data_IF_079283046230
#
_entry.id   IF_079283046230
#
_cell.length_a   1.000
_cell.length_b   1.000
_cell.length_c   1.000
_cell.angle_alpha   90.00
_cell.angle_beta   90.00
_cell.angle_gamma   90.00
#
_symmetry.space_group_name_H-M   'P 1'
#
loop_
_entity.id
_entity.type
_entity.pdbx_description
1 polymer ?
#
# COMPACT_ATOMS: atom_id res chain seq x y z
N UNK A 1 6.48 51.88 19.88
CA UNK A 1 7.36 50.88 19.41
C UNK A 1 7.59 49.09 19.99
N UNK A 2 6.80 48.83 21.23
CA UNK A 2 6.51 47.98 22.05
C UNK A 2 5.58 46.69 21.78
N UNK A 3 4.81 47.16 20.20
CA UNK A 3 3.78 46.12 19.94
C UNK A 3 4.50 45.09 18.66
N UNK A 4 5.79 45.78 17.53
CA UNK A 4 5.99 44.85 17.25
C UNK A 4 7.23 43.75 17.45
N UNK A 5 7.41 43.80 19.07
CA UNK A 5 8.69 43.45 19.77
C UNK A 5 8.01 41.86 19.76
N UNK A 6 6.53 42.10 20.81
CA UNK A 6 6.04 41.10 21.05
C UNK A 6 5.40 39.98 19.60
N UNK A 7 5.34 40.82 18.93
CA UNK A 7 4.67 39.67 17.07
C UNK A 7 5.59 38.55 16.76
N UNK A 8 7.01 39.32 17.21
CA UNK A 8 8.38 38.54 16.49
C UNK A 8 8.64 37.63 17.26
N UNK A 9 8.58 37.99 18.85
CA UNK A 9 8.82 36.88 20.22
C UNK A 9 7.84 35.37 19.74
N UNK A 10 6.77 35.88 19.64
CA UNK A 10 5.61 34.83 19.28
C UNK A 10 5.58 33.73 18.07
N UNK A 11 6.23 34.89 17.11
CA UNK A 11 6.87 33.95 15.67
C UNK A 11 7.63 32.87 16.36
N UNK A 12 8.60 33.45 16.66
CA UNK A 12 9.81 32.64 17.06
C UNK A 12 9.31 32.00 17.81
N UNK A 13 8.77 31.87 19.48
CA UNK A 13 8.31 31.07 19.96
C UNK A 13 7.92 29.33 19.17
N UNK A 14 6.24 30.04 18.19
CA UNK A 14 5.76 29.03 17.45
C UNK A 14 6.59 28.14 16.38
N UNK A 15 7.74 28.98 16.04
CA UNK A 15 8.88 28.05 15.22
C UNK A 15 9.52 27.08 15.83
N UNK A 16 10.06 27.44 17.20
CA UNK A 16 10.69 26.84 18.21
C UNK A 16 10.06 25.72 18.63
N UNK A 17 8.68 25.88 19.19
CA UNK A 17 7.47 24.98 19.58
C UNK A 17 7.63 23.60 18.59
N UNK A 18 7.48 24.17 16.90
CA UNK A 18 7.46 23.33 16.18
C UNK A 18 8.51 22.35 15.42
N UNK A 19 9.38 22.72 16.08
CA UNK A 19 11.03 22.10 15.32
C UNK A 19 11.36 21.26 17.02
N UNK A 20 11.03 21.72 18.17
CA UNK A 20 11.53 20.77 19.71
C UNK A 20 10.00 19.81 19.90
N UNK A 21 9.28 19.77 19.22
CA UNK A 21 8.41 18.45 19.77
C UNK A 21 8.37 17.83 18.51
N UNK A 22 9.50 17.45 17.60
CA UNK A 22 9.57 16.95 16.75
C UNK A 22 8.90 16.33 15.74
N UNK A 23 7.50 17.26 15.32
CA UNK A 23 6.53 17.26 14.63
C UNK A 23 6.82 16.95 13.03
N UNK A 24 7.73 15.77 12.85
CA UNK A 24 7.91 15.49 11.57
C UNK A 24 6.37 15.66 10.87
N UNK A 25 6.66 16.83 9.31
CA UNK A 25 5.77 16.59 8.61
C UNK A 25 5.20 15.24 7.88
N UNK A 26 3.67 15.13 8.47
CA UNK A 26 2.84 13.72 7.48
C UNK A 26 3.73 13.36 6.29
N UNK A 27 5.00 12.99 6.14
CA UNK A 27 5.09 12.09 4.70
C UNK A 27 3.88 12.67 3.70
N UNK A 28 3.93 13.47 2.92
CA UNK A 28 2.88 13.39 1.51
C UNK A 28 2.61 11.89 0.73
N UNK A 29 1.85 11.74 0.27
CA UNK A 29 1.30 9.82 -0.39
C UNK A 29 2.67 10.29 -1.64
N UNK A 30 3.81 9.18 -1.58
CA UNK A 30 4.32 9.35 -2.87
C UNK A 30 4.03 8.21 -3.96
N UNK A 31 3.72 8.37 -5.14
CA UNK A 31 3.17 7.90 -6.30
C UNK A 31 4.26 6.89 -6.53
N UNK A 32 4.49 5.83 -6.47
CA UNK A 32 5.98 4.97 -6.84
C UNK A 32 5.71 4.31 -8.36
N UNK A 33 4.60 4.35 -9.20
CA UNK A 33 4.43 3.60 -10.36
C UNK A 33 3.08 2.83 -10.84
N UNK A 34 2.45 2.25 -11.98
CA UNK A 34 2.30 1.01 -12.20
C UNK A 34 2.65 -0.13 -12.65
N UNK A 35 2.14 -1.41 -12.08
CA UNK A 35 2.49 -2.58 -12.28
C UNK A 35 1.57 -2.98 -12.93
N UNK A 36 2.17 -4.24 -13.83
CA UNK A 36 1.33 -5.37 -14.13
C UNK A 36 1.20 -6.78 -13.91
N UNK A 37 0.39 -7.29 -13.30
CA UNK A 37 0.67 -8.92 -12.72
C UNK A 37 0.27 -9.95 -13.63
N UNK A 38 0.87 -11.00 -14.34
CA UNK A 38 0.12 -11.80 -14.39
C UNK A 38 0.09 -13.25 -13.74
N UNK A 39 -1.45 -13.07 -13.16
CA UNK A 39 -1.79 -14.16 -12.29
C UNK A 39 -2.00 -15.33 -12.79
N UNK A 40 -1.34 -16.52 -11.72
CA UNK A 40 -2.13 -17.98 -12.21
C UNK A 40 -2.40 -18.41 -10.58
N UNK A 41 -3.60 -19.47 -10.40
CA UNK A 41 -4.20 -19.83 -9.20
C UNK A 41 -5.27 -20.98 -9.91
N UNK A 42 -5.91 -21.18 -8.51
CA UNK A 42 -7.05 -22.22 -8.41
C UNK A 42 -8.20 -22.17 -9.34
N UNK A 43 -8.23 -20.72 -9.38
CA UNK A 43 -9.61 -19.79 -9.81
C UNK A 43 -9.59 -19.81 -11.19
N UNK A 44 -8.53 -20.00 -12.14
CA UNK A 44 -8.13 -19.35 -13.12
C UNK A 44 -6.75 -18.50 -13.43
N UNK A 45 -6.34 -18.40 -14.34
CA UNK A 45 -5.64 -17.13 -14.91
C UNK A 45 -6.21 -16.13 -15.12
N UNK A 46 -5.59 -14.82 -14.80
CA UNK A 46 -6.31 -13.77 -14.85
C UNK A 46 -5.03 -12.59 -14.59
N UNK A 47 -5.22 -11.11 -15.51
CA UNK A 47 -4.36 -10.15 -15.43
C UNK A 47 -4.95 -9.18 -14.16
N UNK A 48 -3.69 -8.88 -13.20
CA UNK A 48 -3.69 -7.54 -12.39
C UNK A 48 -3.27 -6.10 -13.35
N UNK A 49 -3.45 -5.46 -12.69
CA UNK A 49 -2.93 -3.63 -13.15
C UNK A 49 -2.91 -3.07 -11.76
N UNK A 50 -2.21 -2.58 -11.40
CA UNK A 50 -2.40 -1.25 -10.17
C UNK A 50 -1.01 -0.32 -10.11
N UNK A 51 -1.82 0.87 -9.07
CA UNK A 51 -0.62 1.88 -9.19
C UNK A 51 -0.70 1.30 -7.70
N UNK A 52 0.73 1.31 -7.05
CA UNK A 52 1.30 1.64 -6.05
C UNK A 52 1.72 2.94 -5.37
N UNK A 53 1.40 3.13 -4.40
CA UNK A 53 1.84 4.99 -3.67
C UNK A 53 2.33 4.24 -2.27
N UNK A 54 3.54 4.81 -1.80
CA UNK A 54 4.26 5.00 -0.35
C UNK A 54 3.84 5.91 0.13
N UNK A 55 2.37 5.69 1.39
CA UNK A 55 2.00 6.39 2.36
C UNK A 55 2.80 7.45 3.39
N UNK A 56 3.55 6.64 4.08
CA UNK A 56 4.48 7.02 4.96
C UNK A 56 5.64 5.79 5.91
N UNK A 57 6.35 6.26 5.90
CA UNK A 57 7.51 5.00 6.48
C UNK A 57 7.48 3.70 5.68
N UNK A 58 6.88 2.25 6.17
CA UNK A 58 6.60 1.38 5.42
C UNK A 58 5.32 0.91 5.08
N UNK A 59 4.25 2.12 5.26
CA UNK A 59 3.10 2.27 4.68
C UNK A 59 2.92 2.07 2.84
N UNK A 60 2.45 1.01 2.50
CA UNK A 60 1.92 1.31 0.94
C UNK A 60 0.38 1.37 0.77
N UNK A 61 0.02 2.15 -0.65
CA UNK A 61 -1.51 1.95 -1.02
C UNK A 61 -1.54 1.32 -2.53
N UNK A 62 -2.35 0.71 -2.14
CA UNK A 62 -2.56 0.08 -3.96
C UNK A 62 -3.92 -0.07 -4.46
N UNK A 63 -4.51 0.54 -5.70
CA UNK A 63 -5.03 0.63 -6.48
C UNK A 63 -5.02 0.27 -7.89
N UNK A 64 -6.11 -0.49 -8.46
CA UNK A 64 -6.19 -0.88 -9.23
C UNK A 64 -7.23 -1.94 -9.80
N UNK A 65 -7.41 -2.90 -11.22
CA UNK A 65 -8.33 -3.58 -11.57
C UNK A 65 -7.57 -4.94 -11.52
N UNK A 66 -8.30 -5.54 -11.58
CA UNK A 66 -8.51 -7.51 -12.27
C UNK A 66 -9.18 -7.21 -13.49
N UNK A 67 -8.45 -7.86 -14.10
CA UNK A 67 -9.54 -9.08 -15.33
C UNK A 67 -9.61 -10.18 -15.53
N UNK A 68 -10.45 -10.72 -15.91
CA UNK A 68 -10.90 -12.31 -15.98
C UNK A 68 -11.69 -12.24 -16.93
N UNK A 69 -11.86 -13.90 -17.17
CA UNK A 69 -13.16 -14.17 -18.01
C UNK A 69 -14.53 -14.07 -18.07
N UNK A 70 -14.56 -13.65 -16.07
CA UNK A 70 -15.91 -13.46 -16.08
C UNK A 70 -16.55 -11.60 -15.85
N UNK A 71 -15.20 -10.92 -15.42
CA UNK A 71 -15.74 -9.51 -16.01
C UNK A 71 -14.10 -8.19 -15.75
N UNK A 72 -14.48 -7.49 -15.10
CA UNK A 72 -13.46 -6.49 -14.71
C UNK A 72 -13.89 -6.17 -13.30
N UNK A 73 -12.91 -6.25 -11.74
CA UNK A 73 -13.10 -6.02 -10.72
C UNK A 73 -12.40 -4.74 -10.67
N UNK A 74 -12.51 -3.81 -9.72
CA UNK A 74 -11.52 -2.65 -9.50
C UNK A 74 -11.39 -3.07 -7.87
N UNK A 75 -10.38 -3.16 -7.41
CA UNK A 75 -9.40 -3.28 -5.96
C UNK A 75 -8.84 -2.15 -5.90
N UNK A 76 -8.76 -2.11 -4.01
CA UNK A 76 -8.21 -1.05 -3.19
C UNK A 76 -7.83 -1.82 -2.31
N UNK A 77 -6.65 -1.21 -1.34
CA UNK A 77 -6.46 -1.88 0.12
C UNK A 77 -4.69 -1.06 0.06
N UNK A 78 -4.11 -1.34 1.28
CA UNK A 78 -3.33 -1.21 1.34
C UNK A 78 -2.36 -2.45 2.42
N UNK A 79 -1.03 -1.73 3.04
CA UNK A 79 0.01 -2.67 3.82
C UNK A 79 1.10 -2.37 3.74
N UNK A 80 1.65 -3.14 4.29
CA UNK A 80 3.17 -2.80 5.28
C UNK A 80 4.59 -3.58 4.55
N UNK A 81 5.33 -2.86 4.04
CA UNK A 81 7.04 -3.70 3.65
C UNK A 81 7.54 -3.98 4.69
N UNK A 82 7.52 -5.59 4.98
CA UNK A 82 8.28 -6.12 5.89
C UNK A 82 9.50 -6.63 5.28
N UNK A 83 11.01 -6.08 5.58
CA UNK A 83 11.87 -6.81 5.66
C UNK A 83 12.19 -6.54 3.51
N UNK A 84 11.80 -8.04 3.10
CA UNK A 84 11.85 -8.00 1.46
C UNK A 84 10.49 -8.37 1.19
N UNK A 85 9.51 -8.02 1.47
CA UNK A 85 7.91 -8.47 1.17
C UNK A 85 7.00 -7.39 2.00
N UNK A 86 6.33 -6.96 0.24
CA UNK A 86 5.26 -6.10 1.11
C UNK A 86 4.62 -6.76 0.48
N UNK A 87 3.54 -7.06 1.95
CA UNK A 87 2.21 -7.49 2.47
C UNK A 87 0.92 -6.21 2.50
N UNK A 88 -0.06 -6.78 1.32
CA UNK A 88 -1.26 -6.05 1.23
C UNK A 88 -2.42 -6.73 1.76
N UNK A 89 -3.25 -5.94 1.95
CA UNK A 89 -4.52 -6.69 2.22
C UNK A 89 -5.07 -5.46 0.75
N UNK A 90 -6.41 -6.31 -0.03
CA UNK A 90 -6.91 -5.59 -0.48
C UNK A 90 -8.43 -6.27 -0.84
N UNK A 91 -9.28 -5.27 -1.02
CA UNK A 91 -10.78 -5.55 -1.74
C UNK A 91 -11.14 -5.74 -2.87
N UNK A 92 -11.75 -6.58 -3.88
CA UNK A 92 -11.76 -6.12 -4.97
C UNK A 92 -13.38 -6.46 -4.99
N UNK A 93 -13.76 -5.34 -6.20
CA UNK A 93 -15.21 -5.03 -6.14
C UNK A 93 -15.55 -5.18 -7.84
N UNK A 94 -16.38 -6.54 -7.70
CA UNK A 94 -16.69 -6.49 -9.26
C UNK A 94 -17.53 -5.87 -9.63
N UNK A 95 -17.67 -4.97 -10.90
CA UNK A 95 -18.71 -3.70 -11.64
C UNK A 95 -19.66 -4.83 -11.85
N UNK A 96 -20.06 -5.62 -11.86
CA UNK A 96 -21.18 -6.18 -12.41
C UNK A 96 -21.80 -7.23 -11.43
N UNK A 97 -21.35 -7.78 -10.04
CA UNK A 97 -21.77 -8.83 -9.48
C UNK A 97 -21.96 -8.03 -7.60
N UNK A 98 -22.83 -8.87 -7.04
CA UNK A 98 -22.91 -8.08 -5.70
C UNK A 98 -22.17 -8.09 -4.50
N UNK A 99 -21.15 -8.76 -4.57
CA UNK A 99 -19.99 -9.64 -3.65
C UNK A 99 -18.27 -8.67 -3.51
N UNK A 100 -18.35 -8.47 -2.97
CA UNK A 100 -16.61 -7.88 -2.53
C UNK A 100 -16.23 -8.99 -2.42
N UNK A 101 -14.47 -9.64 -2.59
CA UNK A 101 -13.48 -10.12 -2.35
C UNK A 101 -12.52 -9.67 -1.49
N UNK A 102 -12.11 -10.35 -0.55
CA UNK A 102 -10.52 -9.97 0.04
C UNK A 102 -9.83 -10.68 -0.27
N UNK A 103 -8.62 -10.15 -0.84
CA UNK A 103 -7.36 -10.51 -1.04
C UNK A 103 -5.89 -10.26 -0.43
N UNK A 104 -5.45 -11.40 0.26
CA UNK A 104 -4.18 -10.98 0.90
C UNK A 104 -3.04 -11.14 -0.20
N UNK A 105 -2.40 -9.76 -0.72
CA UNK A 105 -1.29 -10.25 -1.29
C UNK A 105 0.60 -10.18 -1.26
N UNK A 106 1.43 -11.14 -1.48
CA UNK A 106 2.75 -10.98 -0.50
C UNK A 106 3.71 -10.68 -2.10
N UNK A 107 4.24 -9.51 -1.86
CA UNK A 107 5.14 -9.13 -2.88
C UNK A 107 6.34 -8.99 -2.63
N UNK A 108 7.20 -9.83 -3.13
CA UNK A 108 9.08 -9.34 -3.44
C UNK A 108 9.38 -8.25 -3.67
N UNK A 109 10.07 -7.71 -2.79
CA UNK A 109 10.29 -6.34 -3.19
C UNK A 109 11.29 -5.83 -4.33
N UNK A 110 12.31 -7.15 -4.23
CA UNK A 110 13.53 -6.85 -5.97
C UNK A 110 12.93 -7.09 -7.07
N UNK A 111 11.91 -8.19 -7.33
CA UNK A 111 11.15 -8.52 -8.07
C UNK A 111 9.81 -8.34 -9.17
N UNK A 112 8.70 -7.71 -7.96
CA UNK A 112 8.05 -7.42 -7.70
C UNK A 112 6.76 -8.78 -8.03
N UNK A 113 7.47 -9.94 -7.95
CA UNK A 113 6.54 -11.18 -7.97
C UNK A 113 6.02 -11.47 -6.67
N UNK A 114 5.30 -12.44 -7.17
CA UNK A 114 4.81 -12.48 -5.48
C UNK A 114 3.45 -13.47 -4.97
N UNK A 115 3.17 -13.72 -4.63
CA UNK A 115 1.55 -14.57 -4.02
C UNK A 115 0.67 -14.17 -3.94
N UNK A 116 -0.98 -15.11 -4.28
CA UNK A 116 -1.84 -14.13 -3.59
C UNK A 116 -2.88 -15.29 -2.65
N UNK A 117 -3.66 -14.88 -2.39
CA UNK A 117 -4.55 -15.86 -1.27
C UNK A 117 -6.08 -14.76 -0.87
N UNK A 118 -7.05 -15.36 -1.92
CA UNK A 118 -8.15 -14.75 -2.30
C UNK A 118 -9.54 -15.26 -1.02
N UNK A 119 -10.53 -14.97 -0.42
CA UNK A 119 -11.36 -15.08 0.67
C UNK A 119 -12.37 -14.48 -0.03
N UNK A 120 -13.34 -15.88 -0.31
CA UNK A 120 -14.74 -15.06 -1.02
C UNK A 120 -16.05 -15.75 0.33
N UNK A 121 -16.56 -14.69 1.39
CA UNK A 121 -17.47 -15.33 2.30
C UNK A 121 -18.42 -16.17 1.59
N UNK A 122 -18.31 -17.09 2.49
CA UNK A 122 -18.79 -18.94 2.09
C UNK A 122 -18.39 -19.32 0.50
N UNK A 123 -17.40 -18.87 0.10
CA UNK A 123 -16.55 -19.16 -1.04
C UNK A 123 -15.46 -19.92 -0.72
N UNK A 124 -15.10 -20.84 -2.30
CA UNK A 124 -13.77 -21.63 -1.97
C UNK A 124 -12.55 -20.49 -1.70
N UNK A 125 -11.26 -20.63 -1.05
CA UNK A 125 -10.22 -20.00 -0.71
C UNK A 125 -9.47 -20.50 -2.16
N UNK A 126 -9.06 -19.13 -2.73
CA UNK A 126 -7.95 -19.27 -3.96
C UNK A 126 -6.49 -18.72 -3.57
N UNK A 127 -6.00 -19.78 -4.46
CA UNK A 127 -4.36 -19.21 -4.17
C UNK A 127 -3.89 -18.90 -5.66
N UNK A 128 -2.39 -18.40 -5.51
CA UNK A 128 -1.96 -17.92 -6.63
C UNK A 128 -0.68 -17.41 -6.94
N UNK A 129 0.04 -17.54 -7.94
CA UNK A 129 1.30 -16.81 -8.22
C UNK A 129 0.96 -15.27 -8.62
N UNK A 130 1.66 -14.46 -8.74
CA UNK A 130 1.78 -13.29 -9.29
C UNK A 130 3.36 -13.08 -9.80
N UNK A 131 3.44 -12.77 -11.46
CA UNK A 131 4.88 -12.96 -11.71
C UNK A 131 4.43 -11.06 -12.90
N UNK A 132 5.51 -10.55 -12.00
CA UNK A 132 5.58 -9.28 -12.78
C UNK A 132 5.47 -9.37 -14.65
N UNK A 133 5.28 -8.61 -15.20
CA UNK A 133 4.93 -8.03 -16.36
C UNK A 133 5.31 -7.04 -16.58
N UNK A 134 6.64 -6.81 -17.64
CA UNK A 134 7.46 -5.53 -17.97
C UNK A 134 8.82 -5.55 -16.52
N UNK A 135 8.69 -4.26 -16.77
CA UNK A 135 9.96 -3.65 -15.21
C UNK A 135 9.25 -3.64 -14.30
N UNK A 136 9.86 -4.02 -13.15
CA UNK A 136 9.77 -3.53 -11.80
C UNK A 136 9.55 -2.54 -11.24
N UNK A 137 8.90 -2.11 -10.86
CA UNK A 137 8.35 -0.47 -9.34
C UNK A 137 9.55 -0.71 -8.64
N UNK A 138 10.29 0.39 -8.05
CA UNK A 138 11.65 0.35 -7.04
C UNK A 138 10.19 1.00 -6.06
N UNK A 139 10.31 -0.14 -5.27
CA UNK A 139 9.69 -0.04 -3.61
C UNK A 139 10.79 0.53 -2.71
N UNK A 140 10.61 1.66 -2.44
CA UNK A 140 11.73 2.04 -1.40
C UNK A 140 12.17 1.42 0.30
N UNK A 141 13.75 1.13 0.21
CA UNK A 141 14.23 0.32 1.19
C UNK A 141 13.52 0.73 2.64
N UNK A 142 12.86 0.29 3.39
CA UNK A 142 12.77 0.45 4.91
C UNK A 142 14.02 0.93 5.29
N UNK A 143 14.62 2.35 5.49
CA UNK A 143 15.67 2.46 6.36
C UNK A 143 15.40 2.83 7.79
N UNK A 144 14.32 2.29 8.15
CA UNK A 144 13.51 2.76 9.56
C UNK A 144 12.71 0.90 9.33
N UNK A 145 13.54 -0.02 9.95
CA UNK A 145 12.85 -1.27 10.44
C UNK A 145 11.49 -0.91 11.19
N UNK A 146 10.22 -1.24 10.38
CA UNK A 146 8.96 -1.15 11.08
C UNK A 146 8.90 -1.45 12.19
N UNK A 147 9.26 -0.67 12.90
CA UNK A 147 8.62 -0.65 14.74
C UNK A 147 7.08 -1.27 14.98
N UNK A 148 6.82 -2.38 14.64
CA UNK A 148 5.44 -2.74 14.64
C UNK A 148 5.07 -2.73 15.99
N UNK A 149 4.39 -1.52 16.29
CA UNK A 149 3.60 -1.84 17.72
C UNK A 149 3.05 -3.25 18.75
N UNK A 150 3.71 -3.51 18.67
CA UNK A 150 2.95 -4.87 19.70
C UNK A 150 2.87 -4.04 20.96
N UNK A 151 1.34 -3.95 20.96
CA UNK A 151 0.50 -4.07 22.00
C UNK A 151 0.72 -5.15 22.76
N UNK A 152 1.50 -5.25 24.19
CA UNK A 152 1.44 -6.16 24.77
C UNK A 152 0.93 -5.82 26.29
N UNK A 153 -0.04 -6.44 25.99
CA UNK A 153 -1.35 -6.34 27.50
C UNK A 153 -0.33 -6.51 28.95
#
# INVERSE_FOLDING_TARGET
MRLKFFSVLMVTLAAVMITVLGVAPIEASQYLGEVTWNAQGSGGNFTMKAAISRVAGSYYEIQGQVQDAYGIAVFSGGGVLVGDNLILTVTATPMDAQEAVVMQININKSTNNGFFYTVKVGGPINSGTLTVSGNPIILATSNEGAKMLLLND
#
